data_IF_840521780917
#
_entry.id   IF_840521780917
#
_cell.length_a   1.000
_cell.length_b   1.000
_cell.length_c   1.000
_cell.angle_alpha   90.00
_cell.angle_beta   90.00
_cell.angle_gamma   90.00
#
_symmetry.space_group_name_H-M   'P 1'
#
loop_
_entity.id
_entity.type
_entity.pdbx_description
1 polymer ?
#
# COMPACT_ATOMS: atom_id res chain seq x y z
N UNK A 1 22.36 29.66 5.19
CA UNK A 1 22.45 29.36 6.43
C UNK A 1 21.14 28.53 6.04
N UNK A 2 20.86 27.57 6.99
CA UNK A 2 20.30 26.36 7.30
C UNK A 2 19.40 26.65 8.33
N UNK A 3 17.55 26.30 8.08
CA UNK A 3 16.95 26.70 8.94
C UNK A 3 16.84 26.30 10.16
N UNK A 4 17.51 25.41 10.60
CA UNK A 4 17.91 25.25 12.12
C UNK A 4 18.96 25.54 12.84
N UNK A 5 20.04 26.12 11.73
CA UNK A 5 20.62 27.28 12.03
C UNK A 5 20.05 28.70 12.58
N UNK A 6 19.47 29.05 11.74
CA UNK A 6 17.75 30.38 12.21
C UNK A 6 17.84 30.22 13.60
N UNK A 7 16.63 28.83 13.40
CA UNK A 7 16.22 28.50 14.88
C UNK A 7 17.39 28.39 15.87
N UNK A 8 18.36 27.78 16.15
CA UNK A 8 19.14 28.19 17.05
C UNK A 8 19.85 29.39 17.60
N UNK A 9 19.94 30.05 16.63
CA UNK A 9 20.36 31.58 16.79
C UNK A 9 18.96 32.74 17.33
N UNK A 10 17.89 32.44 17.24
CA UNK A 10 16.58 33.00 18.08
C UNK A 10 16.68 32.44 19.36
N UNK A 11 17.00 30.95 19.30
CA UNK A 11 16.99 30.26 21.17
C UNK A 11 18.10 30.84 21.55
N UNK A 12 18.65 31.37 21.21
CA UNK A 12 20.37 32.24 21.80
C UNK A 12 20.00 33.68 21.91
N UNK A 13 18.97 34.09 21.12
CA UNK A 13 18.67 35.54 21.57
C UNK A 13 19.53 36.58 21.10
N UNK A 14 20.54 36.22 20.02
CA UNK A 14 20.95 36.80 18.63
C UNK A 14 20.03 37.60 18.22
N UNK A 15 18.80 37.79 17.86
CA UNK A 15 17.82 38.92 17.43
C UNK A 15 17.50 39.43 18.49
N UNK A 16 17.39 40.65 18.52
CA UNK A 16 17.04 41.90 19.00
C UNK A 16 15.50 41.76 18.91
N UNK A 17 14.74 41.53 17.86
CA UNK A 17 13.54 41.68 18.03
C UNK A 17 12.71 40.32 17.63
N UNK A 18 13.29 39.37 17.93
CA UNK A 18 12.98 38.30 17.55
C UNK A 18 13.22 37.07 18.24
N UNK A 19 12.39 36.43 19.49
CA UNK A 19 12.47 35.74 20.36
C UNK A 19 11.67 34.23 20.20
N UNK A 20 11.53 33.20 20.80
CA UNK A 20 10.66 32.02 21.07
C UNK A 20 9.61 32.07 20.69
N UNK A 21 9.26 33.29 21.40
CA UNK A 21 7.48 33.16 20.91
C UNK A 21 6.92 34.01 19.80
N UNK A 22 7.84 34.31 19.22
CA UNK A 22 7.18 34.61 17.47
C UNK A 22 7.48 33.38 16.95
N UNK A 23 8.40 32.38 17.13
CA UNK A 23 8.54 30.99 16.37
C UNK A 23 7.12 30.48 16.79
N UNK A 24 6.24 29.61 15.59
CA UNK A 24 5.07 29.35 15.90
C UNK A 24 5.69 27.93 16.24
N UNK A 25 5.08 27.37 17.46
CA UNK A 25 5.32 26.15 18.22
C UNK A 25 4.78 25.24 17.36
N UNK A 26 5.74 24.35 17.00
CA UNK A 26 5.81 23.29 16.20
C UNK A 26 4.71 22.55 17.59
N UNK A 27 3.06 22.62 17.03
CA UNK A 27 2.37 21.60 17.56
C UNK A 27 2.62 19.94 17.47
N UNK A 28 3.61 19.46 18.41
CA UNK A 28 3.96 18.03 18.25
C UNK A 28 2.79 17.41 17.84
N UNK A 29 3.18 16.68 16.80
CA UNK A 29 1.38 15.82 16.27
C UNK A 29 1.28 15.02 17.93
N UNK A 30 0.17 14.60 18.05
CA UNK A 30 -0.26 14.28 19.21
C UNK A 30 0.25 12.63 18.13
N UNK A 31 1.03 12.30 19.58
CA UNK A 31 1.12 10.35 19.24
C UNK A 31 0.47 10.43 18.74
N UNK A 32 0.26 9.69 18.06
CA UNK A 32 -1.11 8.93 17.52
C UNK A 32 -1.18 7.66 18.03
N UNK A 33 -2.13 7.41 19.18
CA UNK A 33 -2.04 6.18 19.91
C UNK A 33 -1.71 5.21 18.87
N UNK A 34 -0.74 4.32 19.45
CA UNK A 34 -0.52 3.41 18.10
C UNK A 34 -1.59 2.46 17.89
N UNK A 35 -2.49 2.46 17.21
CA UNK A 35 -3.51 1.68 16.60
C UNK A 35 -3.44 0.67 16.37
N UNK A 36 -3.81 -0.45 17.28
CA UNK A 36 -3.65 -1.80 17.61
C UNK A 36 -3.60 -2.12 16.18
N UNK A 37 -2.54 -3.20 15.72
CA UNK A 37 -2.87 -3.98 14.42
C UNK A 37 -3.66 -4.74 14.85
N UNK A 38 -4.42 -4.46 14.07
CA UNK A 38 -6.52 -5.58 14.04
C UNK A 38 -5.84 -6.62 14.36
N UNK A 39 -5.72 -7.51 15.29
CA UNK A 39 -5.59 -8.71 15.39
C UNK A 39 -6.24 -9.86 13.87
N UNK A 40 -6.92 -8.87 13.90
CA UNK A 40 -7.31 -9.69 12.46
C UNK A 40 -6.19 -10.71 11.23
N UNK A 41 -5.40 -9.77 11.44
CA UNK A 41 -4.02 -10.61 10.69
C UNK A 41 -3.66 -11.71 11.22
N UNK A 42 -3.70 -12.32 12.43
CA UNK A 42 -3.29 -13.46 12.99
C UNK A 42 -3.03 -14.58 12.58
N UNK A 43 -4.19 -14.85 11.58
CA UNK A 43 -3.74 -16.04 10.70
C UNK A 43 -3.36 -15.72 9.37
N UNK A 44 -3.16 -14.81 8.93
CA UNK A 44 -2.47 -14.14 7.37
C UNK A 44 -1.05 -14.84 7.31
N UNK A 45 -0.27 -15.16 6.40
CA UNK A 45 1.12 -14.98 6.16
C UNK A 45 1.17 -13.76 6.15
N UNK A 46 2.60 -13.83 6.88
CA UNK A 46 3.84 -12.16 6.71
C UNK A 46 4.41 -13.09 5.21
N UNK A 47 5.12 -11.83 4.47
CA UNK A 47 5.94 -11.52 4.01
C UNK A 47 7.43 -12.59 4.52
N UNK A 48 7.49 -12.93 5.50
CA UNK A 48 9.04 -13.48 6.04
C UNK A 48 8.11 -15.24 6.08
N UNK A 49 7.33 -15.49 5.34
CA UNK A 49 6.67 -16.87 4.88
C UNK A 49 6.36 -16.80 4.11
N UNK A 50 6.88 -16.36 2.98
CA UNK A 50 7.08 -15.93 1.68
C UNK A 50 8.68 -16.90 0.82
N UNK A 51 8.62 -17.57 -0.15
CA UNK A 51 9.83 -17.95 -0.73
C UNK A 51 10.97 -17.40 -0.71
N UNK A 52 12.15 -17.25 -0.19
CA UNK A 52 13.38 -16.44 -0.90
C UNK A 52 13.50 -16.14 -2.46
N UNK A 53 13.20 -17.15 -3.12
CA UNK A 53 13.26 -16.78 -4.94
C UNK A 53 12.24 -15.80 -5.12
N UNK A 54 11.01 -15.47 -4.10
CA UNK A 54 10.43 -14.51 -4.82
C UNK A 54 10.48 -12.99 -4.52
N UNK A 55 11.87 -12.89 -3.47
CA UNK A 55 12.83 -11.98 -3.26
C UNK A 55 13.41 -11.51 -4.37
N UNK A 56 14.29 -12.54 -4.89
CA UNK A 56 15.53 -12.16 -6.10
C UNK A 56 14.73 -11.68 -7.32
N UNK A 57 13.30 -11.50 -7.28
CA UNK A 57 12.74 -11.67 -8.64
C UNK A 57 12.87 -12.34 -10.08
N UNK A 58 13.20 -13.41 -9.79
CA UNK A 58 13.50 -14.51 -10.84
C UNK A 58 12.55 -15.29 -11.39
N UNK A 59 10.97 -15.36 -10.81
CA UNK A 59 9.92 -16.43 -11.13
C UNK A 59 8.86 -14.92 -11.09
N UNK A 60 7.63 -14.98 -12.74
CA UNK A 60 6.56 -14.20 -13.03
C UNK A 60 5.64 -14.78 -12.02
N UNK A 61 4.93 -13.93 -12.25
CA UNK A 61 3.71 -14.18 -11.08
C UNK A 61 3.59 -13.59 -9.80
N UNK A 62 4.43 -13.20 -9.41
CA UNK A 62 4.33 -12.57 -7.81
C UNK A 62 3.73 -10.89 -7.80
N UNK A 63 3.14 -10.89 -7.03
CA UNK A 63 2.63 -9.04 -7.47
C UNK A 63 2.55 -8.71 -6.02
N UNK A 64 2.58 -7.37 -6.27
CA UNK A 64 2.01 -6.16 -5.00
C UNK A 64 1.34 -5.06 -5.04
N UNK A 65 0.12 -5.14 -4.28
CA UNK A 65 -1.07 -4.96 -4.11
C UNK A 65 -0.96 -3.59 -3.87
N UNK A 66 -1.39 -2.56 -3.97
CA UNK A 66 -1.71 -1.05 -3.16
C UNK A 66 -2.94 -0.38 -4.03
N UNK A 67 -3.45 0.59 -2.86
CA UNK A 67 -4.22 1.51 -3.45
C UNK A 67 -3.99 3.22 -3.62
N UNK A 68 -4.19 3.70 -4.88
CA UNK A 68 -4.47 5.21 -4.89
C UNK A 68 -5.21 5.44 -4.98
N UNK A 69 -5.96 6.15 -3.72
CA UNK A 69 -6.99 7.08 -3.28
C UNK A 69 -7.17 8.27 -4.07
N UNK A 70 -8.29 8.98 -4.86
CA UNK A 70 -8.26 10.18 -5.39
C UNK A 70 -8.63 11.33 -3.96
N UNK A 71 -8.60 12.93 -4.69
CA UNK A 71 -8.72 13.63 -3.79
C UNK A 71 -9.89 13.57 -2.38
N UNK A 72 -9.72 15.18 -1.91
CA UNK A 72 -10.71 14.32 -0.94
C UNK A 72 -12.09 14.77 -1.06
N UNK A 73 -13.16 14.17 -0.80
CA UNK A 73 -14.63 13.91 -1.12
C UNK A 73 -14.70 12.91 -2.58
N UNK A 74 -13.60 12.35 -2.86
CA UNK A 74 -14.47 11.04 -3.92
C UNK A 74 -13.24 9.81 -3.16
N UNK A 75 -14.58 9.21 -3.32
CA UNK A 75 -14.61 7.39 -2.62
C UNK A 75 -13.90 6.68 -4.31
N UNK A 76 -13.50 7.11 -4.98
CA UNK A 76 -13.02 6.44 -6.11
C UNK A 76 -11.75 6.32 -5.94
N UNK A 77 -11.14 5.03 -5.99
CA UNK A 77 -9.47 4.80 -6.23
C UNK A 77 -8.84 3.94 -7.32
N UNK A 78 -8.19 3.60 -7.94
CA UNK A 78 -7.30 3.19 -8.06
C UNK A 78 -6.52 1.94 -7.13
N UNK A 79 -7.02 0.37 -7.92
CA UNK A 79 -6.32 -0.53 -7.31
C UNK A 79 -5.43 -0.66 -8.81
N UNK A 80 -3.90 -1.60 -7.63
CA UNK A 80 -2.60 -1.37 -8.46
C UNK A 80 -1.83 -2.16 -7.84
N UNK A 81 -2.01 -3.25 -9.22
CA UNK A 81 -1.24 -4.45 -9.10
C UNK A 81 0.24 -4.33 -10.12
N UNK A 82 1.25 -4.61 -8.76
CA UNK A 82 2.51 -4.46 -10.05
C UNK A 82 3.26 -5.61 -9.75
N UNK A 83 3.38 -6.41 -10.72
CA UNK A 83 4.34 -7.37 -11.04
C UNK A 83 6.11 -7.64 -10.80
N UNK A 84 6.68 -8.35 -9.78
CA UNK A 84 7.57 -7.90 -9.00
C UNK A 84 9.08 -8.23 -10.54
N UNK A 85 8.53 -9.00 -11.15
CA UNK A 85 9.63 -9.59 -12.02
C UNK A 85 9.99 -8.46 -13.10
N UNK A 86 8.84 -8.72 -13.86
CA UNK A 86 8.50 -7.53 -15.15
C UNK A 86 8.30 -6.41 -14.84
N UNK A 87 7.81 -6.36 -14.03
CA UNK A 87 7.29 -4.35 -13.43
C UNK A 87 5.97 -3.79 -14.44
N UNK A 88 5.24 -4.84 -14.74
CA UNK A 88 4.01 -4.73 -15.42
C UNK A 88 3.13 -4.51 -14.32
N UNK A 89 2.34 -3.44 -15.07
CA UNK A 89 1.54 -2.92 -13.74
C UNK A 89 -0.33 -2.87 -14.82
N UNK A 90 -1.06 -3.35 -13.51
CA UNK A 90 -2.52 -3.72 -14.28
C UNK A 90 -3.23 -2.36 -13.21
N UNK A 91 -3.38 -1.58 -13.45
CA UNK A 91 -4.18 -0.82 -12.66
C UNK A 91 -5.72 -0.83 -13.32
N UNK A 92 -6.77 -1.07 -11.90
CA UNK A 92 -8.19 -0.76 -12.12
C UNK A 92 -8.92 -0.02 -10.99
N UNK A 93 -9.86 0.70 -11.84
CA UNK A 93 -10.78 1.96 -11.27
C UNK A 93 -11.28 1.00 -10.26
N UNK A 94 -11.82 1.43 -9.25
CA UNK A 94 -12.68 0.68 -8.15
C UNK A 94 -13.62 1.38 -7.30
N UNK A 95 -14.82 1.34 -7.26
CA UNK A 95 -15.64 2.33 -6.57
C UNK A 95 -15.28 2.86 -5.09
N UNK A 96 -14.72 2.14 -4.40
CA UNK A 96 -14.14 2.38 -3.10
C UNK A 96 -12.82 2.08 -2.35
N UNK A 97 -12.52 2.56 -1.69
CA UNK A 97 -11.27 2.28 -0.88
C UNK A 97 -12.19 0.69 -0.10
N UNK A 98 -12.88 -0.09 -0.35
CA UNK A 98 -13.09 -0.83 0.59
C UNK A 98 -12.66 -2.51 0.44
N UNK A 99 -12.65 -3.94 1.04
CA UNK A 99 -12.64 -4.90 0.91
C UNK A 99 -13.54 -5.53 -0.43
N UNK A 100 -14.58 -5.07 -0.12
CA UNK A 100 -16.07 -5.85 -1.31
C UNK A 100 -15.46 -5.33 -2.60
N UNK A 101 -14.91 -3.95 -2.72
CA UNK A 101 -14.63 -3.84 -4.19
C UNK A 101 -13.45 -3.67 -4.59
N UNK A 102 -12.31 -4.53 -3.77
CA UNK A 102 -11.27 -5.01 -3.97
C UNK A 102 -11.50 -6.02 -3.92
N UNK A 103 -12.64 -7.18 -3.53
CA UNK A 103 -12.46 -8.57 -3.72
C UNK A 103 -13.53 -9.01 -4.88
N UNK A 104 -14.52 -7.77 -5.36
CA UNK A 104 -15.09 -7.90 -6.51
C UNK A 104 -14.12 -7.95 -7.70
N UNK A 105 -13.40 -6.85 -7.83
CA UNK A 105 -12.23 -6.43 -8.72
C UNK A 105 -10.84 -7.90 -9.21
N UNK A 106 -10.98 -8.19 -8.23
CA UNK A 106 -9.67 -9.56 -8.07
C UNK A 106 -10.77 -10.72 -8.49
N UNK A 107 -12.20 -10.62 -8.00
CA UNK A 107 -13.24 -11.74 -9.16
C UNK A 107 -13.15 -11.29 -10.58
N UNK A 108 -13.24 -10.27 -10.92
CA UNK A 108 -13.62 -10.12 -12.26
C UNK A 108 -12.45 -10.19 -12.76
N UNK A 109 -11.20 -10.11 -12.69
CA UNK A 109 -9.72 -10.67 -13.32
C UNK A 109 -9.74 -12.06 -13.17
N UNK A 110 -10.39 -13.14 -11.93
CA UNK A 110 -10.47 -14.26 -12.39
C UNK A 110 -11.14 -14.93 -13.23
N UNK A 111 -12.57 -14.31 -13.42
CA UNK A 111 -13.57 -14.52 -14.12
C UNK A 111 -13.07 -14.09 -15.87
N UNK A 112 -12.19 -12.64 -16.23
CA UNK A 112 -11.69 -12.76 -17.27
C UNK A 112 -10.39 -13.60 -17.86
N UNK A 113 -9.81 -14.06 -16.27
CA UNK A 113 -8.35 -15.07 -17.28
C UNK A 113 -8.69 -16.58 -16.93
N UNK A 114 -9.94 -16.73 -16.37
CA UNK A 114 -10.32 -18.46 -16.29
C UNK A 114 -9.20 -19.18 -15.47
N UNK A 115 -8.64 -20.25 -15.97
CA UNK A 115 -7.85 -20.87 -15.63
C UNK A 115 -6.27 -21.14 -15.53
N UNK A 116 -6.21 -19.33 -16.30
CA UNK A 116 -4.80 -18.81 -16.35
C UNK A 116 -4.47 -17.83 -15.45
N UNK A 117 -5.49 -17.36 -14.67
CA UNK A 117 -5.28 -16.68 -13.33
C UNK A 117 -4.07 -17.26 -12.25
N UNK A 118 -4.15 -18.83 -11.85
CA UNK A 118 -3.61 -18.56 -11.17
C UNK A 118 -2.18 -19.16 -11.79
N UNK A 119 -1.66 -18.79 -12.57
CA UNK A 119 -0.24 -19.27 -13.34
C UNK A 119 0.07 -17.97 -13.39
N UNK A 120 -0.69 -16.78 -13.59
CA UNK A 120 -0.25 -15.11 -13.56
C UNK A 120 0.03 -14.84 -12.04
N UNK A 121 -1.46 -15.29 -10.95
CA UNK A 121 -1.29 -14.40 -10.07
C UNK A 121 -1.00 -15.55 -8.62
N UNK A 122 0.52 -15.73 -9.00
CA UNK A 122 0.98 -16.82 -8.17
C UNK A 122 0.83 -16.17 -6.49
N UNK A 123 1.03 -15.52 -6.30
CA UNK A 123 1.04 -14.91 -4.84
C UNK A 123 0.85 -13.14 -4.98
N UNK A 124 0.45 -13.00 -4.29
CA UNK A 124 -0.17 -11.29 -3.80
C UNK A 124 0.00 -10.36 -2.58
N UNK A 125 1.26 -9.83 -3.10
CA UNK A 125 1.57 -9.47 -1.08
C UNK A 125 1.26 -8.04 -1.67
N UNK A 126 0.77 -7.71 0.31
CA UNK A 126 -0.11 -6.36 0.62
C UNK A 126 0.21 -5.84 1.85
N UNK A 127 -0.06 -4.57 1.87
CA UNK A 127 0.16 -4.20 3.19
C UNK A 127 -1.02 -4.41 4.03
N UNK A 128 -0.94 -3.85 5.56
CA UNK A 128 -2.14 -3.81 6.30
C UNK A 128 -3.12 -2.76 6.39
N UNK A 129 -3.50 -2.56 4.79
CA UNK A 129 -5.01 -1.53 4.59
C UNK A 129 -5.86 -2.22 5.20
N UNK A 130 -6.59 -1.87 5.90
CA UNK A 130 -8.29 -2.08 6.21
C UNK A 130 -9.07 -2.75 5.05
N UNK A 131 -8.56 -2.65 3.47
CA UNK A 131 -9.09 -2.97 2.26
C UNK A 131 -8.63 -3.90 1.68
N UNK A 132 -7.38 -4.65 2.44
CA UNK A 132 -7.08 -6.05 2.56
C UNK A 132 -7.43 -6.85 3.81
N UNK A 133 -7.95 -6.77 4.55
CA UNK A 133 -8.29 -7.43 5.79
C UNK A 133 -8.44 -8.89 5.48
N UNK A 134 -9.49 -8.81 4.34
CA UNK A 134 -9.83 -10.29 4.13
C UNK A 134 -9.68 -11.12 3.40
N UNK A 135 -8.11 -11.70 3.97
CA UNK A 135 -7.38 -12.56 2.74
C UNK A 135 -8.14 -13.50 2.51
N UNK A 136 -8.71 -14.20 2.87
CA UNK A 136 -9.60 -15.22 2.64
C UNK A 136 -10.39 -15.28 1.68
N UNK A 137 -11.51 -14.00 1.30
CA UNK A 137 -11.83 -13.91 0.15
C UNK A 137 -11.00 -13.62 -0.64
N UNK A 138 -10.23 -12.66 -0.65
CA UNK A 138 -9.34 -12.59 -1.39
C UNK A 138 -8.51 -13.90 -2.44
N UNK A 139 -7.94 -15.19 -1.16
CA UNK A 139 -7.70 -16.35 -2.13
C UNK A 139 -8.44 -17.40 -2.32
N UNK A 140 -10.23 -17.00 -1.91
CA UNK A 140 -10.97 -17.70 -2.74
C UNK A 140 -11.39 -17.47 -3.98
N UNK A 141 -11.61 -18.66 -4.51
CA UNK A 141 -12.11 -18.50 -6.58
C UNK A 141 -13.42 -18.07 -6.22
N UNK A 142 -13.26 -17.16 -7.30
CA UNK A 142 -15.07 -16.93 -7.62
C UNK A 142 -15.59 -18.02 -8.96
N UNK A 143 -14.77 -18.30 -9.39
CA UNK A 143 -15.09 -19.76 -9.84
C UNK A 143 -15.79 -21.08 -9.54
N UNK A 144 -15.87 -21.31 -8.31
CA UNK A 144 -16.02 -22.13 -7.41
C UNK A 144 -14.83 -23.64 -7.03
N UNK A 145 -13.61 -22.91 -7.88
CA UNK A 145 -12.67 -23.80 -7.38
C UNK A 145 -12.30 -24.17 -5.67
N UNK A 146 -12.13 -25.36 -4.97
CA UNK A 146 -12.28 -25.31 -3.67
C UNK A 146 -10.39 -25.29 -3.61
N UNK A 147 -9.55 -24.99 -4.65
CA UNK A 147 -8.01 -24.86 -3.91
C UNK A 147 -7.96 -23.15 -4.19
N UNK A 148 -7.31 -22.51 -3.24
CA UNK A 148 -7.39 -21.24 -3.22
C UNK A 148 -6.76 -20.91 -4.95
N UNK A 149 -6.84 -19.38 -5.44
CA UNK A 149 -6.70 -19.19 -6.96
C UNK A 149 -5.43 -18.24 -6.41
N UNK A 150 -4.84 -17.66 -5.35
CA UNK A 150 -3.73 -17.21 -5.36
C UNK A 150 -3.18 -17.36 -3.78
N UNK A 151 -2.19 -17.38 -3.77
CA UNK A 151 -1.50 -17.05 -2.08
C UNK A 151 -0.98 -15.53 -1.33
N UNK A 152 -2.03 -15.25 -0.65
CA UNK A 152 -1.73 -13.87 0.03
C UNK A 152 -0.58 -13.80 1.05
N UNK A 153 0.33 -12.85 0.90
CA UNK A 153 1.29 -12.16 2.16
C UNK A 153 1.22 -10.72 2.75
N UNK A 154 1.16 -10.71 3.48
CA UNK A 154 1.33 -9.42 4.40
C UNK A 154 2.68 -8.84 4.98
N UNK A 155 3.02 -7.43 4.38
CA UNK A 155 4.44 -6.83 5.04
C UNK A 155 4.19 -6.75 6.36
N UNK A 156 5.33 -6.31 6.82
CA UNK A 156 4.95 -6.07 8.44
C UNK A 156 5.01 -4.99 8.39
N UNK A 157 4.38 -4.02 9.81
CA UNK A 157 3.62 -3.11 9.98
C UNK A 157 4.77 -1.75 10.08
N UNK A 158 4.47 -1.08 9.74
CA UNK A 158 5.74 0.23 9.23
C UNK A 158 6.86 -0.62 8.28
N UNK A 159 7.06 -1.17 8.33
CA UNK A 159 8.23 -1.47 6.60
C UNK A 159 7.51 -1.42 5.25
N UNK A 160 7.30 0.01 5.00
CA UNK A 160 7.61 0.37 3.57
C UNK A 160 7.90 0.34 2.62
N UNK A 161 9.30 -0.32 3.34
CA UNK A 161 10.77 -0.38 2.49
C UNK A 161 10.75 -2.00 1.57
N UNK A 162 9.92 -2.91 2.17
CA UNK A 162 9.82 -4.09 1.72
C UNK A 162 8.85 -3.89 0.64
N UNK A 163 8.38 -2.83 0.09
CA UNK A 163 7.53 -2.63 -0.90
C UNK A 163 7.99 -1.61 -1.69
N UNK A 164 8.93 -1.41 -1.99
CA UNK A 164 10.12 -0.32 -2.49
C UNK A 164 9.37 0.15 -4.35
N UNK A 165 8.95 -0.86 -4.85
CA UNK A 165 8.59 -0.72 -5.94
C UNK A 165 6.92 0.18 -6.42
N UNK A 166 6.34 0.13 -5.29
CA UNK A 166 5.05 0.43 -5.17
C UNK A 166 5.20 2.07 -5.24
N UNK A 167 5.99 2.68 -4.00
CA UNK A 167 5.89 3.73 -3.96
C UNK A 167 6.43 4.69 -5.16
N UNK A 168 7.42 4.14 -6.20
CA UNK A 168 8.10 4.93 -7.50
C UNK A 168 6.62 4.77 -8.32
N UNK A 169 5.81 3.84 -8.69
CA UNK A 169 4.97 3.57 -9.56
C UNK A 169 3.86 4.43 -8.80
N UNK A 170 3.69 4.41 -7.49
CA UNK A 170 2.33 5.42 -7.16
C UNK A 170 2.61 7.06 -7.20
N UNK A 171 4.18 7.47 -7.60
CA UNK A 171 4.37 8.71 -8.06
C UNK A 171 4.40 8.47 -9.52
N UNK A 172 4.99 8.02 -10.30
CA UNK A 172 4.42 8.04 -11.24
C UNK A 172 2.92 7.76 -11.73
N UNK A 173 2.29 7.34 -11.18
CA UNK A 173 0.90 7.35 -11.36
C UNK A 173 0.13 9.00 -11.21
N UNK A 174 1.07 9.35 -9.67
CA UNK A 174 -0.06 10.88 -9.14
C UNK A 174 0.89 11.94 -10.67
N UNK A 175 2.00 11.82 -11.12
CA UNK A 175 2.13 12.53 -12.83
C UNK A 175 1.19 12.79 -13.66
N UNK A 176 0.58 11.46 -14.06
CA UNK A 176 -0.21 11.45 -15.11
C UNK A 176 -1.86 11.85 -14.19
N UNK A 177 -2.53 11.54 -13.31
CA UNK A 177 -3.54 11.95 -12.24
C UNK A 177 -3.32 12.60 -10.56
N UNK A 178 -3.09 13.63 -10.94
CA UNK A 178 -2.64 14.08 -9.95
C UNK A 178 -3.98 14.35 -8.45
N UNK A 179 -3.82 14.54 -7.14
CA UNK A 179 -4.55 14.31 -6.20
C UNK A 179 -5.56 15.42 -6.55
N UNK A 180 -6.99 14.21 -6.88
CA UNK A 180 -8.13 15.50 -6.82
C UNK A 180 -8.71 15.62 -7.98
N UNK A 181 -7.54 14.81 -9.26
CA UNK A 181 -8.25 14.86 -10.52
C UNK A 181 -9.38 14.12 -10.60
#
# INVERSE_FOLDING_TARGET
ICSKTLYNYIHLGLFLNVGTRNIKKYRKKKTEEKRSVALHNLKSKMITDRDDSVSDREEIGHWEMDTVVSGRGDKTCLLVLSERKTRYELIRKIKSKSQKDVIAEIDKLEIQLGDDFKNIFKSITMDNGVEFLDFESIEKSALGSPAPRTETYYCHPFSSWERGTNENINKMIRKWIPKGA
#
